data_IF_548589612919
#
_entry.id   IF_548589612919
#
_cell.length_a   1.000
_cell.length_b   1.000
_cell.length_c   1.000
_cell.angle_alpha   90.00
_cell.angle_beta   90.00
_cell.angle_gamma   90.00
#
_symmetry.space_group_name_H-M   'P 1'
#
loop_
_entity.id
_entity.type
_entity.pdbx_description
1 polymer ?
#
# COMPACT_ATOMS: atom_id res chain seq x y z
N UNK A 1 -20.76 4.28 -2.93
CA UNK A 1 -20.16 5.33 -2.76
C UNK A 1 -18.54 4.56 -2.95
N UNK A 2 -17.70 5.37 -3.62
CA UNK A 2 -15.89 4.52 -3.40
C UNK A 2 -15.22 5.58 -2.70
N UNK A 3 -14.65 4.64 -1.58
CA UNK A 3 -13.99 5.18 -0.92
C UNK A 3 -12.74 4.63 -1.17
N UNK A 4 -11.63 5.66 -1.48
CA UNK A 4 -10.08 5.38 -1.58
C UNK A 4 -9.38 5.57 -0.45
N UNK A 5 -8.26 5.42 -0.44
CA UNK A 5 -7.35 5.16 0.53
C UNK A 5 -6.18 5.04 -0.64
N UNK A 6 -4.93 6.07 0.08
CA UNK A 6 -3.81 5.94 0.05
C UNK A 6 -2.55 5.64 0.95
N UNK A 7 -1.95 4.42 0.58
CA UNK A 7 -1.21 4.29 1.32
C UNK A 7 0.71 4.08 0.76
N UNK A 8 1.70 3.86 1.51
CA UNK A 8 2.74 3.45 0.97
C UNK A 8 3.68 2.72 1.49
N UNK A 9 4.44 1.56 1.12
CA UNK A 9 5.28 0.50 1.77
C UNK A 9 6.48 0.21 1.23
N UNK A 10 7.44 -0.35 1.82
CA UNK A 10 8.75 -0.20 1.51
C UNK A 10 8.79 -1.43 0.84
N UNK A 11 9.22 -1.70 -0.52
CA UNK A 11 9.55 -3.35 -1.59
C UNK A 11 10.60 -3.20 -1.51
N UNK A 12 11.44 -4.39 -1.70
CA UNK A 12 13.12 -4.58 -2.25
C UNK A 12 12.55 -5.81 -3.35
N UNK A 13 13.43 -5.48 -4.50
CA UNK A 13 13.37 -6.16 -6.10
C UNK A 13 14.44 -7.11 -5.67
N UNK A 14 14.25 -8.76 -5.99
CA UNK A 14 15.37 -9.97 -6.22
C UNK A 14 14.65 -10.30 -8.18
N UNK A 15 15.24 -11.49 -7.96
CA UNK A 15 15.09 -11.95 -9.73
C UNK A 15 13.82 -12.57 -9.58
N UNK A 16 12.98 -12.93 -8.49
CA UNK A 16 11.49 -13.34 -8.56
C UNK A 16 10.69 -12.13 -8.33
N UNK A 17 10.83 -10.83 -7.89
CA UNK A 17 10.46 -10.35 -8.55
C UNK A 17 10.32 -9.13 -6.95
N UNK A 18 9.28 -8.22 -7.07
CA UNK A 18 8.97 -7.40 -5.98
C UNK A 18 7.94 -8.24 -5.02
N UNK A 19 8.65 -7.76 -3.36
CA UNK A 19 8.61 -8.23 -2.26
C UNK A 19 8.27 -7.32 -1.09
N UNK A 20 6.92 -7.06 -0.61
CA UNK A 20 6.70 -6.16 0.18
C UNK A 20 6.95 -5.91 1.79
N UNK A 21 7.60 -5.19 1.95
CA UNK A 21 8.27 -5.17 3.58
C UNK A 21 6.79 -5.30 4.06
N UNK A 22 7.24 -5.46 5.25
CA UNK A 22 6.37 -5.13 6.56
C UNK A 22 5.66 -3.56 6.87
N UNK A 23 4.49 -3.18 7.22
CA UNK A 23 4.49 -1.78 7.09
C UNK A 23 3.66 -1.14 6.40
N UNK A 24 3.06 -0.37 6.10
CA UNK A 24 1.83 0.74 5.55
C UNK A 24 2.17 1.72 6.11
N UNK A 25 2.09 3.12 5.51
CA UNK A 25 2.74 4.18 5.78
C UNK A 25 1.80 5.37 5.24
N UNK A 26 0.94 6.27 5.93
CA UNK A 26 0.22 7.35 5.21
C UNK A 26 0.47 8.22 4.51
N UNK A 27 1.85 8.32 4.79
CA UNK A 27 2.85 9.55 3.98
C UNK A 27 3.98 8.84 3.17
N UNK A 28 4.06 9.83 2.17
CA UNK A 28 5.92 9.61 1.26
C UNK A 28 6.68 10.02 2.29
N UNK A 29 6.21 11.03 3.22
CA UNK A 29 7.79 11.51 3.92
C UNK A 29 7.89 10.40 5.03
N UNK A 30 7.26 9.95 5.51
CA UNK A 30 7.28 8.89 6.41
C UNK A 30 7.89 7.46 6.20
N UNK A 31 7.57 7.12 4.53
CA UNK A 31 7.93 6.22 4.55
C UNK A 31 9.53 6.08 3.18
N UNK A 32 9.40 7.47 3.13
CA UNK A 32 11.11 7.79 2.97
C UNK A 32 12.09 7.77 4.01
N UNK A 33 11.71 8.56 5.11
CA UNK A 33 12.16 8.41 6.39
C UNK A 33 12.26 6.81 6.83
N UNK A 34 11.71 5.89 6.48
CA UNK A 34 11.78 4.34 7.09
C UNK A 34 12.74 3.25 5.67
N UNK A 35 12.68 3.98 4.78
CA UNK A 35 13.60 3.45 3.50
C UNK A 35 14.77 4.00 4.17
N UNK A 36 15.10 5.39 4.27
CA UNK A 36 16.42 5.58 4.77
C UNK A 36 17.31 4.55 5.94
N UNK A 37 16.03 4.50 6.86
CA UNK A 37 16.73 3.31 8.13
C UNK A 37 17.08 2.12 7.45
N UNK A 38 16.04 1.56 6.78
CA UNK A 38 16.11 0.23 5.98
C UNK A 38 17.52 0.05 5.57
N UNK A 39 17.54 1.00 4.31
CA UNK A 39 18.78 1.03 3.29
C UNK A 39 20.29 0.95 4.17
N UNK A 40 20.60 1.68 5.33
CA UNK A 40 21.37 1.85 6.08
C UNK A 40 21.60 -0.11 7.13
N UNK A 41 20.65 -0.34 7.33
CA UNK A 41 20.63 -1.55 8.15
C UNK A 41 21.03 -3.02 7.13
N UNK A 42 20.30 -2.85 5.86
CA UNK A 42 20.39 -3.57 4.22
C UNK A 42 20.77 -2.97 3.37
N UNK A 43 22.01 -2.66 2.72
CA UNK A 43 22.71 -1.73 1.79
C UNK A 43 22.47 -2.59 1.01
N UNK A 44 23.16 -4.13 0.83
CA UNK A 44 22.87 -4.73 -0.19
C UNK A 44 21.40 -5.01 -1.28
N UNK A 45 20.63 -4.59 -0.42
CA UNK A 45 19.48 -4.91 -0.96
C UNK A 45 18.65 -3.45 -1.69
N UNK A 46 18.08 -3.63 -3.01
CA UNK A 46 17.28 -2.80 -3.67
C UNK A 46 15.90 -2.65 -3.39
N UNK A 47 15.75 -1.77 -2.38
CA UNK A 47 14.93 -0.98 -1.95
C UNK A 47 14.38 -0.03 -2.08
N UNK A 48 12.87 0.36 -2.07
CA UNK A 48 12.36 1.85 -2.61
C UNK A 48 10.93 1.59 -2.15
N UNK A 49 10.40 3.06 -2.41
CA UNK A 49 8.89 2.91 -2.16
C UNK A 49 7.79 3.18 -3.25
N UNK A 50 6.94 2.14 -2.83
CA UNK A 50 5.91 2.04 -3.86
C UNK A 50 4.46 2.78 -2.80
N UNK A 51 3.62 3.43 -4.00
CA UNK A 51 2.08 3.82 -3.32
C UNK A 51 1.36 2.84 -3.99
N UNK A 52 0.41 2.56 -2.97
CA UNK A 52 -0.71 1.46 -3.21
C UNK A 52 -1.92 2.78 -3.05
N UNK A 53 -2.89 1.84 -3.83
CA UNK A 53 -3.83 2.95 -4.17
C UNK A 53 -5.57 1.56 -3.68
N UNK A 54 -6.07 1.92 -2.61
CA UNK A 54 -7.17 0.76 -2.37
C UNK A 54 -8.50 1.72 -2.68
N UNK A 55 -9.04 0.96 -3.49
CA UNK A 55 -10.70 1.41 -3.18
C UNK A 55 -11.44 0.07 -2.62
N UNK A 56 -12.41 0.71 -1.48
CA UNK A 56 -13.33 0.37 -1.47
C UNK A 56 -14.66 0.28 -2.00
N UNK A 57 -15.05 -0.88 -2.54
CA UNK A 57 -16.32 -0.91 -3.50
C UNK A 57 -17.48 -1.07 -2.08
N UNK A 58 -18.08 -0.35 -2.02
CA UNK A 58 -19.40 -0.96 -1.37
C UNK A 58 -20.63 -1.21 -2.37
N UNK A 59 -21.34 -2.34 -2.31
CA UNK A 59 -22.30 -2.87 -2.69
C UNK A 59 -23.35 -1.92 -1.98
N UNK A 60 -24.44 -1.01 -3.18
CA UNK A 60 -25.58 -0.64 -2.66
C UNK A 60 -26.09 -1.57 -2.11
N UNK A 61 -26.83 -1.59 -0.76
CA UNK A 61 -28.24 -2.28 -0.56
C UNK A 61 -29.28 -1.89 -1.76
N UNK A 62 -29.82 -2.73 -3.07
CA UNK A 62 -30.55 -2.10 -3.46
C UNK A 62 -31.80 -2.59 -2.25
N UNK A 63 -32.57 -1.60 -1.68
CA UNK A 63 -33.64 -1.59 -1.24
C UNK A 63 -34.11 -2.46 -1.94
N UNK A 64 -34.57 -3.50 -1.55
CA UNK A 64 -35.91 -5.15 -2.09
C UNK A 64 -36.85 -3.94 -2.38
N UNK A 65 -37.22 -3.47 -3.72
CA UNK A 65 -38.47 -2.90 -4.17
C UNK A 65 -39.51 -4.33 -3.25
N UNK A 66 -39.82 -4.04 -2.13
CA UNK A 66 -41.32 -4.65 -1.31
C UNK A 66 -41.88 -4.93 -3.19
N UNK A 67 -42.06 -5.48 -3.83
CA UNK A 67 -43.45 -6.24 -4.33
C UNK A 67 -44.38 -6.26 -3.49
N UNK A 68 -45.24 -5.54 -2.97
CA UNK A 68 -46.51 -5.98 -2.42
C UNK A 68 -47.52 -5.43 -3.19
#
# INVERSE_FOLDING_TARGET
>A
MLLQHIYYEICTEDQDGFNPREGSYDSLAEAQKELALFRRRWPSENAFVVRLTMTRVSKSRHARLKAV
#
